data_IF_992888930509
#
_entry.id   IF_992888930509
#
_cell.length_a   1.000
_cell.length_b   1.000
_cell.length_c   1.000
_cell.angle_alpha   90.00
_cell.angle_beta   90.00
_cell.angle_gamma   90.00
#
_symmetry.space_group_name_H-M   'P 1'
#
loop_
_entity.id
_entity.type
_entity.pdbx_description
1 polymer ?
#
# COMPACT_ATOMS: atom_id res chain seq x y z
N UNK A 1 17.91 -1.76 19.94
CA UNK A 1 18.99 -3.10 18.84
C UNK A 1 18.53 -4.27 19.29
N UNK A 2 18.16 -5.31 18.63
CA UNK A 2 17.82 -6.95 18.32
C UNK A 2 19.34 -7.12 18.16
N UNK A 3 19.56 -7.92 19.21
CA UNK A 3 20.47 -8.36 19.19
C UNK A 3 20.58 -10.03 18.10
N UNK A 4 21.03 -10.19 17.24
CA UNK A 4 20.97 -11.16 15.93
C UNK A 4 21.41 -12.74 16.80
N UNK A 5 22.04 -12.35 18.07
CA UNK A 5 21.96 -13.81 18.49
C UNK A 5 21.08 -14.19 19.35
N UNK A 6 19.65 -13.62 19.42
CA UNK A 6 18.23 -14.07 20.07
C UNK A 6 17.79 -13.95 19.23
N UNK A 7 17.91 -14.56 17.95
CA UNK A 7 17.27 -14.78 17.09
C UNK A 7 17.34 -15.60 15.56
N UNK A 8 17.81 -16.85 16.13
CA UNK A 8 18.74 -17.83 15.18
C UNK A 8 18.07 -17.63 13.84
N UNK A 9 16.57 -17.77 13.61
CA UNK A 9 15.16 -17.79 12.59
C UNK A 9 15.90 -16.74 11.53
N UNK A 10 16.24 -15.30 12.20
CA UNK A 10 15.94 -14.14 11.80
C UNK A 10 17.19 -13.96 10.05
N UNK A 11 16.57 -14.13 9.21
CA UNK A 11 17.45 -14.23 7.83
C UNK A 11 17.85 -12.82 7.49
N UNK A 12 17.03 -11.48 7.70
CA UNK A 12 17.67 -10.13 7.26
C UNK A 12 16.78 -9.32 8.02
N UNK A 13 17.43 -8.53 8.67
CA UNK A 13 16.98 -6.78 8.83
C UNK A 13 17.40 -5.62 7.86
N UNK A 14 16.64 -5.32 7.40
CA UNK A 14 16.33 -4.15 6.14
C UNK A 14 16.29 -2.48 7.04
N UNK A 15 16.90 -1.32 6.69
CA UNK A 15 16.42 -0.42 7.11
C UNK A 15 14.91 0.33 6.04
N UNK A 16 14.36 0.84 6.70
CA UNK A 16 13.09 1.57 6.39
C UNK A 16 13.26 2.42 5.64
N UNK A 17 14.48 3.65 5.70
CA UNK A 17 15.19 4.51 5.41
C UNK A 17 16.08 5.56 3.63
N UNK A 18 16.58 3.82 3.57
CA UNK A 18 17.09 3.46 2.42
C UNK A 18 17.23 2.21 2.15
N UNK A 19 15.86 1.08 2.36
CA UNK A 19 16.45 0.11 1.76
C UNK A 19 17.56 -0.76 2.05
N UNK A 20 18.77 -0.45 2.93
CA UNK A 20 19.90 -1.14 2.84
C UNK A 20 19.79 -2.10 4.15
N UNK A 21 20.47 -3.11 3.54
CA UNK A 21 20.30 -4.62 4.43
C UNK A 21 21.65 -4.16 5.82
N UNK A 22 21.14 -4.04 6.73
CA UNK A 22 21.01 -3.75 8.54
C UNK A 22 22.33 -4.88 8.96
N UNK A 23 21.30 -6.39 8.11
CA UNK A 23 21.53 -7.59 8.50
C UNK A 23 21.12 -8.70 7.66
N UNK A 24 22.13 -9.48 6.84
CA UNK A 24 21.47 -10.31 5.78
C UNK A 24 22.47 -11.78 6.24
N UNK A 25 21.47 -12.81 6.02
CA UNK A 25 22.19 -14.11 6.50
C UNK A 25 23.31 -14.24 5.06
N UNK A 26 24.10 -15.02 5.52
CA UNK A 26 25.37 -15.71 4.38
C UNK A 26 24.85 -16.28 3.31
N UNK A 27 23.81 -17.43 3.87
CA UNK A 27 22.79 -17.98 2.57
C UNK A 27 22.41 -17.39 1.71
N UNK A 28 21.88 -16.00 1.56
CA UNK A 28 21.12 -15.13 1.15
C UNK A 28 21.82 -13.84 0.18
N UNK A 29 23.23 -14.03 0.72
CA UNK A 29 23.97 -12.86 0.07
C UNK A 29 24.13 -12.71 -1.46
N UNK A 30 24.36 -14.15 -2.27
CA UNK A 30 24.72 -14.49 -3.07
C UNK A 30 23.40 -14.17 -3.95
N UNK A 31 22.02 -14.50 -3.52
CA UNK A 31 21.02 -14.22 -3.92
C UNK A 31 20.34 -12.72 -4.31
N UNK A 32 20.58 -12.02 -2.86
CA UNK A 32 20.41 -10.71 -3.08
C UNK A 32 21.79 -10.15 -3.91
N UNK A 33 22.53 -10.08 -3.92
CA UNK A 33 23.59 -9.65 -5.44
C UNK A 33 22.87 -10.02 -6.49
N UNK A 34 22.70 -11.29 -6.82
CA UNK A 34 22.12 -11.90 -8.01
C UNK A 34 20.82 -10.85 -8.94
N UNK A 35 19.99 -10.57 -7.81
CA UNK A 35 18.88 -9.85 -7.90
C UNK A 35 19.19 -8.53 -8.51
N UNK A 36 19.80 -8.08 -7.64
CA UNK A 36 20.05 -6.47 -7.69
C UNK A 36 20.83 -6.36 -8.72
N UNK A 37 21.83 -7.15 -9.51
CA UNK A 37 22.36 -6.84 -10.74
C UNK A 37 22.10 -6.94 -11.71
N UNK A 38 20.77 -8.01 -11.46
CA UNK A 38 19.46 -8.12 -12.85
C UNK A 38 18.65 -7.07 -12.72
N UNK A 39 18.89 -6.25 -11.86
CA UNK A 39 17.25 -5.26 -11.63
C UNK A 39 17.43 -4.10 -13.37
N UNK A 40 18.96 -4.26 -14.00
CA UNK A 40 18.88 -3.74 -15.40
C UNK A 40 18.62 -4.12 -16.38
N UNK A 41 17.97 -5.61 -16.14
CA UNK A 41 17.63 -6.20 -17.18
C UNK A 41 16.42 -6.73 -17.64
N UNK A 42 15.56 -6.26 -16.28
CA UNK A 42 14.10 -6.29 -16.34
C UNK A 42 13.67 -6.04 -17.66
N UNK A 43 13.20 -6.69 -18.59
CA UNK A 43 12.66 -6.08 -19.91
C UNK A 43 11.09 -6.25 -19.45
N UNK A 44 10.08 -5.61 -20.24
CA UNK A 44 8.52 -6.29 -19.84
C UNK A 44 8.57 -7.31 -20.48
N UNK A 45 9.11 -7.88 -21.85
CA UNK A 45 8.97 -9.47 -21.70
C UNK A 45 9.13 -10.15 -20.79
N UNK A 46 10.71 -10.09 -20.01
CA UNK A 46 11.05 -10.58 -19.01
C UNK A 46 10.20 -10.63 -17.94
N UNK A 47 9.50 -9.65 -17.17
CA UNK A 47 8.77 -9.41 -16.09
C UNK A 47 7.87 -10.25 -16.36
N UNK A 48 6.63 -10.24 -17.92
CA UNK A 48 5.32 -10.82 -18.26
C UNK A 48 5.87 -12.36 -18.24
N UNK A 49 7.22 -12.60 -18.94
CA UNK A 49 7.13 -14.31 -18.43
C UNK A 49 7.48 -14.83 -17.35
N UNK A 50 8.01 -14.07 -16.22
CA UNK A 50 8.29 -14.50 -15.03
C UNK A 50 7.08 -14.52 -14.18
N UNK A 51 5.87 -13.82 -14.68
CA UNK A 51 4.05 -14.02 -13.63
C UNK A 51 4.01 -14.85 -14.82
N UNK A 52 3.94 -15.82 -15.91
CA UNK A 52 3.71 -16.28 -16.35
C UNK A 52 3.66 -17.89 -15.90
N UNK A 53 5.07 -17.92 -15.53
CA UNK A 53 5.42 -19.19 -15.58
C UNK A 53 4.97 -20.23 -13.76
N UNK A 54 4.42 -19.10 -12.81
CA UNK A 54 3.84 -19.68 -12.08
C UNK A 54 2.27 -19.53 -11.64
N UNK A 55 1.92 -20.74 -11.47
CA UNK A 55 0.25 -20.98 -10.87
C UNK A 55 0.55 -20.67 -9.66
N UNK A 56 -0.05 -19.95 -9.94
CA UNK A 56 -0.44 -18.55 -8.39
C UNK A 56 -2.16 -19.92 -7.75
N UNK A 57 -1.54 -20.45 -6.17
CA UNK A 57 -2.67 -20.91 -5.32
C UNK A 57 -3.52 -19.63 -5.28
N UNK A 58 -4.46 -19.54 -5.77
CA UNK A 58 -5.49 -18.72 -5.09
C UNK A 58 -6.08 -18.34 -4.04
N UNK A 59 -5.98 -19.44 -3.49
CA UNK A 59 -6.50 -20.08 -1.73
C UNK A 59 -4.97 -20.11 -0.88
N UNK A 60 -4.10 -19.86 -1.36
CA UNK A 60 -2.99 -19.59 -0.61
C UNK A 60 -3.01 -18.07 0.33
N UNK A 61 -2.12 -18.27 1.47
CA UNK A 61 -1.72 -17.06 2.00
C UNK A 61 -1.39 -15.93 1.49
N UNK A 62 -1.67 -15.06 0.97
CA UNK A 62 -1.05 -13.94 0.73
C UNK A 62 -0.67 -12.83 1.87
N UNK A 63 -1.00 -12.72 2.95
CA UNK A 63 -0.83 -11.62 3.85
C UNK A 63 -1.42 -11.54 5.21
N UNK A 64 -0.87 -11.31 6.16
CA UNK A 64 -1.22 -11.63 7.59
C UNK A 64 -1.49 -10.27 8.36
N UNK A 65 -2.51 -9.66 7.92
CA UNK A 65 -3.21 -8.22 8.89
C UNK A 65 -3.54 -8.34 10.29
N UNK A 66 -2.69 -7.37 10.99
CA UNK A 66 -2.86 -7.78 12.29
C UNK A 66 -4.12 -6.15 13.35
N UNK A 67 -4.96 -6.70 13.73
CA UNK A 67 -6.21 -6.25 14.32
C UNK A 67 -6.24 -5.99 15.82
N UNK A 68 -6.09 -5.14 16.29
CA UNK A 68 -6.16 -4.84 17.87
C UNK A 68 -7.16 -5.51 18.87
N UNK A 69 -7.67 -6.46 18.00
CA UNK A 69 -8.50 -7.37 19.39
C UNK A 69 -9.43 -7.02 20.24
N UNK A 70 -10.77 -7.25 20.49
CA UNK A 70 -11.69 -6.56 21.17
C UNK A 70 -10.91 -7.57 22.49
N UNK A 71 -10.30 -8.29 22.88
CA UNK A 71 -9.62 -9.27 23.79
C UNK A 71 -8.51 -8.47 24.09
N UNK A 72 -7.76 -7.20 23.53
CA UNK A 72 -6.70 -6.75 23.87
C UNK A 72 -5.58 -6.97 23.53
N UNK A 73 -5.49 -8.90 22.84
CA UNK A 73 -4.56 -9.49 22.10
C UNK A 73 -4.62 -8.86 20.62
N UNK A 74 -3.16 -8.18 19.80
CA UNK A 74 -3.27 -8.33 18.54
C UNK A 74 -4.29 -9.84 18.16
N UNK A 75 -4.50 -9.81 16.37
CA UNK A 75 -5.27 -11.07 16.09
C UNK A 75 -4.43 -10.92 14.62
N UNK A 76 -3.93 -12.14 13.62
CA UNK A 76 -3.60 -11.64 12.61
C UNK A 76 -4.71 -12.58 11.93
N UNK A 77 -5.02 -11.19 11.00
CA UNK A 77 -6.00 -12.04 10.08
C UNK A 77 -5.71 -12.37 8.54
N UNK A 78 -5.60 -13.73 8.58
CA UNK A 78 -5.14 -14.41 7.13
C UNK A 78 -5.76 -13.77 5.81
N UNK A 79 -5.50 -13.57 5.27
CA UNK A 79 -5.71 -12.97 3.75
C UNK A 79 -5.04 -13.58 2.60
N UNK A 80 -6.22 -14.28 1.77
CA UNK A 80 -5.75 -15.19 0.44
C UNK A 80 -5.25 -14.25 -0.63
N UNK A 81 -4.83 -14.86 -1.70
CA UNK A 81 -4.97 -13.69 -2.79
C UNK A 81 -6.11 -14.21 -3.66
N UNK A 82 -6.93 -14.99 -3.45
CA UNK A 82 -8.13 -14.67 -3.64
C UNK A 82 -9.25 -13.23 -3.34
N UNK A 83 -8.96 -13.44 -2.12
CA UNK A 83 -9.85 -11.95 -1.16
C UNK A 83 -9.00 -11.14 -1.58
N UNK A 84 -7.82 -10.83 -2.04
CA UNK A 84 -7.56 -9.64 -2.67
C UNK A 84 -7.80 -9.47 -3.86
N UNK A 85 -7.52 -10.22 -5.01
CA UNK A 85 -7.95 -9.98 -6.06
C UNK A 85 -9.36 -9.53 -6.47
N UNK A 86 -10.44 -10.55 -5.64
CA UNK A 86 -11.70 -10.26 -5.61
C UNK A 86 -11.79 -9.00 -5.43
N UNK A 87 -11.86 -8.34 -4.11
CA UNK A 87 -11.87 -7.02 -3.71
C UNK A 87 -11.27 -6.06 -4.84
N UNK A 88 -10.05 -6.24 -5.20
CA UNK A 88 -9.43 -5.61 -6.26
C UNK A 88 -10.58 -5.38 -7.59
N UNK A 89 -10.95 -6.26 -8.27
CA UNK A 89 -11.71 -6.41 -9.28
C UNK A 89 -13.25 -5.82 -8.89
N UNK A 90 -13.47 -6.46 -7.71
CA UNK A 90 -15.34 -5.32 -7.65
C UNK A 90 -15.05 -4.24 -7.38
N UNK A 91 -14.14 -3.57 -6.97
CA UNK A 91 -13.78 -1.97 -6.88
C UNK A 91 -13.32 -1.34 -8.09
N UNK A 92 -12.77 -2.14 -9.05
CA UNK A 92 -12.91 -1.63 -10.29
C UNK A 92 -13.94 -1.44 -11.08
N UNK A 93 -15.06 -2.28 -10.72
CA UNK A 93 -16.43 -2.55 -11.12
C UNK A 93 -17.72 -1.63 -10.85
N UNK A 94 -16.99 -0.85 -9.61
CA UNK A 94 -18.18 -0.02 -8.49
C UNK A 94 -17.69 1.24 -8.45
N UNK A 95 -16.46 1.65 -8.66
CA UNK A 95 -15.36 2.92 -9.26
C UNK A 95 -14.41 2.90 -9.77
N UNK A 96 -14.33 2.93 -11.61
CA UNK A 96 -13.10 2.32 -12.65
C UNK A 96 -12.34 3.66 -12.97
N UNK A 97 -11.45 3.35 -12.41
CA UNK A 97 -10.43 3.81 -12.26
C UNK A 97 -9.47 3.54 -13.97
N UNK A 98 -9.16 4.57 -14.60
CA UNK A 98 -8.63 4.19 -15.84
C UNK A 98 -7.05 4.29 -15.87
N UNK A 99 -6.24 3.88 -16.55
CA UNK A 99 -4.73 3.73 -16.26
C UNK A 99 -4.34 5.33 -16.45
N UNK A 100 -3.41 5.55 -15.72
CA UNK A 100 -2.77 7.40 -15.96
C UNK A 100 -3.56 7.94 -15.01
N UNK A 101 -4.72 8.06 -14.73
CA UNK A 101 -5.65 8.57 -13.57
C UNK A 101 -4.74 8.81 -12.23
N UNK A 102 -4.96 9.85 -11.74
CA UNK A 102 -4.58 10.27 -10.29
C UNK A 102 -5.26 9.89 -9.31
N UNK A 103 -4.83 9.01 -8.09
CA UNK A 103 -5.46 8.96 -6.70
C UNK A 103 -4.28 9.26 -5.99
N UNK A 104 -4.77 10.12 -4.87
CA UNK A 104 -4.27 10.35 -3.82
C UNK A 104 -4.19 9.36 -2.33
N UNK A 105 -3.49 9.09 -1.98
CA UNK A 105 -3.30 7.83 -0.97
C UNK A 105 -2.96 8.42 0.34
N UNK A 106 -3.70 8.27 1.24
CA UNK A 106 -3.74 8.86 2.76
C UNK A 106 -3.99 8.29 3.77
N UNK A 107 -4.95 6.65 3.44
CA UNK A 107 -4.76 5.79 4.45
C UNK A 107 -3.68 5.10 4.74
N UNK A 108 -3.33 5.06 6.37
CA UNK A 108 -2.30 3.79 6.18
C UNK A 108 -2.02 2.92 5.57
N UNK A 109 -1.61 2.06 4.95
CA UNK A 109 -1.06 0.92 4.20
C UNK A 109 -1.10 -0.58 5.12
N UNK A 110 -1.00 -0.19 6.85
CA UNK A 110 -0.76 -0.75 6.97
C UNK A 110 -3.10 -1.43 7.55
N UNK A 111 -3.86 -0.81 7.21
CA UNK A 111 -4.85 -1.40 7.52
C UNK A 111 -5.80 -1.95 5.86
N UNK A 112 -6.27 -2.77 5.98
CA UNK A 112 -6.45 -3.77 4.91
C UNK A 112 -7.40 -2.40 3.88
N UNK A 113 -8.09 -1.59 4.36
CA UNK A 113 -9.07 -0.57 3.35
C UNK A 113 -8.10 0.34 2.90
N UNK A 114 -7.79 1.07 3.75
CA UNK A 114 -5.67 1.55 3.21
C UNK A 114 -5.09 0.83 1.92
N UNK A 115 -4.91 -0.43 2.03
CA UNK A 115 -3.83 -0.99 1.52
C UNK A 115 -4.90 -1.39 0.16
N UNK A 116 -6.12 -1.74 0.40
CA UNK A 116 -6.96 -2.20 -1.14
C UNK A 116 -6.88 -0.78 -2.24
N UNK A 117 -7.82 0.22 -1.38
CA UNK A 117 -8.35 1.28 -1.82
C UNK A 117 -7.15 2.47 -2.26
N UNK A 118 -5.85 2.64 -1.22
CA UNK A 118 -5.06 3.40 -1.33
C UNK A 118 -3.98 3.12 -2.35
N UNK A 119 -3.76 1.75 -2.26
CA UNK A 119 -2.39 1.12 -3.26
C UNK A 119 -3.15 -0.21 -4.21
N UNK A 120 -3.41 -1.21 -3.70
CA UNK A 120 -3.78 -2.36 -4.82
C UNK A 120 -4.63 -2.10 -5.93
N UNK A 121 -5.79 -1.68 -5.55
CA UNK A 121 -7.04 -1.49 -6.44
C UNK A 121 -6.16 -0.21 -7.69
N UNK A 122 -6.07 0.82 -7.29
CA UNK A 122 -5.33 2.21 -8.24
C UNK A 122 -4.00 1.39 -8.88
N UNK A 123 -2.99 0.69 -8.24
CA UNK A 123 -1.90 0.05 -8.99
C UNK A 123 -2.53 -0.99 -9.89
N UNK A 124 -3.49 -1.83 -9.76
CA UNK A 124 -4.03 -2.68 -10.36
C UNK A 124 -4.52 -2.32 -11.83
N UNK A 125 -5.20 -1.01 -11.56
CA UNK A 125 -6.02 0.03 -12.27
C UNK A 125 -5.07 0.73 -13.24
N UNK A 126 -3.62 0.40 -13.04
CA UNK A 126 -2.86 1.64 -13.73
C UNK A 126 -2.43 2.81 -13.44
N UNK A 127 -3.04 3.48 -12.54
CA UNK A 127 -3.20 4.55 -11.99
C UNK A 127 -1.80 5.17 -11.42
N UNK A 128 -1.51 6.50 -11.37
CA UNK A 128 -0.74 6.93 -11.30
C UNK A 128 -1.10 7.69 -9.14
N UNK A 129 -0.17 6.99 -8.36
CA UNK A 129 -0.55 7.22 -7.16
C UNK A 129 0.50 8.07 -6.23
N UNK A 130 -0.09 9.44 -5.66
CA UNK A 130 0.23 10.55 -5.25
C UNK A 130 0.39 10.02 -3.63
N UNK A 131 1.32 9.67 -2.74
CA UNK A 131 1.74 9.59 -1.49
C UNK A 131 1.52 10.90 -0.36
N UNK A 132 0.77 11.02 0.46
CA UNK A 132 1.08 12.46 1.50
C UNK A 132 2.24 11.79 2.19
N UNK A 133 3.06 12.52 2.16
CA UNK A 133 4.48 12.38 3.20
C UNK A 133 4.25 12.78 4.77
N UNK A 134 3.13 13.22 4.95
CA UNK A 134 2.67 14.13 6.49
C UNK A 134 1.34 13.12 6.58
N UNK A 135 0.83 13.65 7.88
CA UNK A 135 -0.35 12.95 8.65
C UNK A 135 -1.53 14.17 7.87
N UNK A 136 -2.64 13.12 7.39
CA UNK A 136 -3.29 13.60 6.41
C UNK A 136 -4.01 15.04 7.46
N UNK A 137 -3.85 16.42 7.20
CA UNK A 137 -5.25 17.58 8.12
C UNK A 137 -5.70 17.86 6.94
N UNK A 138 -6.76 18.40 7.05
CA UNK A 138 -7.47 19.52 6.00
C UNK A 138 -6.96 20.13 4.97
N UNK A 139 -6.03 20.85 5.85
CA UNK A 139 -4.94 21.84 4.70
C UNK A 139 -4.28 21.17 3.80
N UNK A 140 -3.25 19.86 4.49
CA UNK A 140 -2.50 19.02 3.55
C UNK A 140 -3.28 18.47 2.54
N UNK A 141 -4.25 18.11 2.68
CA UNK A 141 -5.46 17.43 1.95
C UNK A 141 -6.00 18.18 0.54
N UNK A 142 -6.38 19.16 1.07
CA UNK A 142 -6.87 20.40 0.19
C UNK A 142 -5.24 20.90 -0.67
N UNK A 143 -4.32 21.37 0.01
CA UNK A 143 -3.07 20.70 -0.73
C UNK A 143 -2.99 20.25 -1.88
N UNK A 144 -3.23 18.96 -1.46
CA UNK A 144 -2.77 17.98 -2.28
C UNK A 144 -3.75 17.47 -3.66
N UNK A 145 -5.25 17.56 -3.36
CA UNK A 145 -6.30 18.17 -4.16
C UNK A 145 -5.55 19.34 -5.45
N UNK A 146 -5.78 20.41 -5.24
CA UNK A 146 -5.17 21.15 -5.70
C UNK A 146 -3.95 21.37 -6.57
N UNK A 147 -2.71 20.30 -6.33
CA UNK A 147 -1.36 20.73 -7.09
C UNK A 147 -2.05 18.99 -8.01
N UNK A 148 -2.05 17.95 -7.26
CA UNK A 148 -2.34 16.95 -8.12
C UNK A 148 -3.91 16.77 -8.81
N UNK A 149 -4.70 17.03 -8.74
CA UNK A 149 -6.24 16.76 -8.88
C UNK A 149 -6.53 15.99 -9.33
N UNK A 150 -6.56 14.43 -8.19
CA UNK A 150 -6.43 13.54 -8.31
C UNK A 150 -8.37 13.05 -9.08
N UNK A 151 -8.08 12.03 -9.18
CA UNK A 151 -9.31 11.53 -9.91
C UNK A 151 -10.36 10.90 -8.44
N UNK A 152 -9.67 9.91 -7.52
CA UNK A 152 -10.09 9.23 -6.48
C UNK A 152 -9.52 9.58 -5.54
N UNK A 153 -10.14 9.44 -4.00
CA UNK A 153 -9.39 9.91 -2.74
C UNK A 153 -10.69 9.21 -1.78
N UNK A 154 -9.74 8.21 -1.65
CA UNK A 154 -10.68 7.58 -0.58
C UNK A 154 -10.60 8.19 1.04
N UNK A 155 -11.55 8.00 1.74
CA UNK A 155 -10.33 8.38 2.71
C UNK A 155 -11.92 8.32 3.78
N UNK A 156 -11.62 8.76 5.26
CA UNK A 156 -12.72 8.29 6.06
C UNK A 156 -13.80 9.54 6.39
N UNK A 157 -15.07 8.99 6.68
CA UNK A 157 -15.75 10.15 7.50
C UNK A 157 -15.56 11.30 8.65
N UNK A 158 -14.40 11.13 8.99
CA UNK A 158 -13.88 12.08 9.94
C UNK A 158 -13.00 13.67 9.61
N UNK A 159 -12.54 12.63 8.38
CA UNK A 159 -11.95 13.79 7.39
C UNK A 159 -12.62 14.78 6.73
N UNK A 160 -13.86 14.30 6.21
CA UNK A 160 -14.52 14.87 5.36
C UNK A 160 -15.44 15.90 6.56
N UNK A 161 -15.65 15.55 7.73
CA UNK A 161 -16.48 16.47 8.60
C UNK A 161 -15.17 17.74 9.15
N UNK A 162 -14.25 17.52 9.33
CA UNK A 162 -13.18 18.69 9.77
C UNK A 162 -13.34 19.24 8.55
N UNK A 163 -13.06 18.97 7.23
CA UNK A 163 -13.01 19.59 5.89
C UNK A 163 -14.58 20.69 6.06
N UNK A 164 -15.39 19.98 5.56
CA UNK A 164 -16.60 20.56 5.85
C UNK A 164 -16.64 21.53 6.93
N UNK A 165 -16.32 21.38 8.22
CA UNK A 165 -16.52 21.94 9.42
C UNK A 165 -15.98 23.22 9.50
N UNK A 166 -14.51 23.50 8.80
CA UNK A 166 -13.28 24.10 8.98
C UNK A 166 -13.60 25.01 7.79
N UNK A 167 -14.09 25.00 6.44
CA UNK A 167 -13.96 25.23 5.31
C UNK A 167 -14.95 25.44 4.21
N UNK A 168 -16.39 24.82 4.45
CA UNK A 168 -17.21 24.70 4.05
C UNK A 168 -18.82 25.73 5.33
N UNK A 169 -18.67 25.00 5.96
CA UNK A 169 -19.97 25.35 7.00
C UNK A 169 -19.86 27.12 7.29
N UNK A 170 -18.22 27.53 7.42
CA UNK A 170 -17.88 29.25 7.59
C UNK A 170 -18.27 29.71 6.34
N UNK A 171 -18.17 29.09 5.00
CA UNK A 171 -18.39 29.65 3.60
C UNK A 171 -20.03 29.63 3.89
N UNK A 172 -20.64 28.64 4.02
CA UNK A 172 -22.11 28.44 3.98
C UNK A 172 -23.02 29.54 4.87
N UNK A 173 -22.61 29.60 6.18
CA UNK A 173 -23.20 30.60 7.04
C UNK A 173 -22.78 31.93 6.62
N UNK A 174 -22.44 32.28 5.31
CA UNK A 174 -22.49 33.57 5.09
C UNK A 174 -23.61 33.99 4.10
N UNK A 175 -23.66 32.63 3.72
CA UNK A 175 -24.83 32.83 2.41
C UNK A 175 -26.40 33.56 3.23
#
# INVERSE_FOLDING_TARGET
>A
ELQHQQLPELQAIMSMDDFSFIHLAEAYKGNVEHVMSEESTLTETTFFSLVQDGEIDLDSLALINYTSGSTGSPKGVMVSHRSLSNNTENGMHILPVEPGQRVVSMLPLAHMFGQLADFLYPFSAGATIYYLTKAPTPSILLKAMADVHPYLVATVPLVIEKIYKKKLDPLLSKL
#
